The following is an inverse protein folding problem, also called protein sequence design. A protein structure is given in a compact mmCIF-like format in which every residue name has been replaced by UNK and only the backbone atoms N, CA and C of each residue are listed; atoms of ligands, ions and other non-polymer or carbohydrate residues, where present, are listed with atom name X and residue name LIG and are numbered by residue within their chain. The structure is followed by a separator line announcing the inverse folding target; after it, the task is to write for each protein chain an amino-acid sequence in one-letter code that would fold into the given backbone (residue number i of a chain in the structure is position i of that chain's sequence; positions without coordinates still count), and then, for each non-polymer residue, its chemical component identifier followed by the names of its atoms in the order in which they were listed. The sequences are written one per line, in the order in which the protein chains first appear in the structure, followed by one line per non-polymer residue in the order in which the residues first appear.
data_IF_451219024256
#
_entry.id   IF_451219024256
#
_cell.length_a   1.000
_cell.length_b   1.000
_cell.length_c   1.000
_cell.angle_alpha   90.00
_cell.angle_beta   90.00
_cell.angle_gamma   90.00
#
_symmetry.space_group_name_H-M   'P 1'
#
loop_
_entity.id
_entity.type
_entity.pdbx_description
1 polymer ?
#
# COMPACT_ATOMS: atom_id res chain seq x y z
N UNK A 1 12.09 41.84 13.49
CA UNK A 1 13.00 40.82 14.03
C UNK A 1 11.54 40.02 12.86
N UNK A 2 11.73 39.23 12.48
CA UNK A 2 10.97 38.83 11.55
C UNK A 2 10.12 37.25 12.90
N UNK A 3 8.57 37.23 12.15
CA UNK A 3 7.93 36.29 12.95
C UNK A 3 8.19 34.94 12.22
N UNK A 4 8.43 33.59 13.22
CA UNK A 4 8.07 32.18 12.37
C UNK A 4 7.16 31.94 11.35
N UNK A 5 6.75 32.59 11.62
CA UNK A 5 5.48 32.68 10.41
C UNK A 5 6.12 33.07 8.89
N UNK A 6 6.24 34.35 9.38
CA UNK A 6 7.09 35.12 7.99
C UNK A 6 8.10 34.50 7.45
N UNK A 7 9.08 33.84 8.39
CA UNK A 7 9.85 32.71 7.70
C UNK A 7 9.69 31.75 7.05
N UNK A 8 8.56 30.67 7.76
CA UNK A 8 7.96 30.28 7.05
C UNK A 8 7.19 29.86 5.76
N UNK A 9 6.51 31.46 5.64
CA UNK A 9 5.72 32.11 4.19
C UNK A 9 7.18 32.18 3.52
N UNK A 10 8.00 32.67 3.98
CA UNK A 10 9.35 33.37 2.50
C UNK A 10 9.88 32.18 2.08
N UNK A 11 10.21 31.07 3.02
CA UNK A 11 10.89 29.50 2.33
C UNK A 11 10.09 29.04 1.33
N UNK A 12 8.55 28.86 1.61
CA UNK A 12 7.13 29.01 0.82
C UNK A 12 7.64 29.33 -0.83
N UNK A 13 7.61 30.65 -0.71
CA UNK A 13 7.57 31.56 -1.79
C UNK A 13 9.21 31.52 -2.71
N UNK A 14 10.23 30.66 -1.80
CA UNK A 14 11.24 30.39 -2.32
C UNK A 14 11.41 28.78 -3.44
N UNK A 15 10.52 28.28 -2.82
CA UNK A 15 9.89 26.54 -3.26
C UNK A 15 9.61 27.11 -4.67
N UNK A 16 8.25 28.04 -4.34
CA UNK A 16 7.13 28.03 -5.51
C UNK A 16 8.29 29.02 -6.65
N UNK A 17 9.45 29.77 -6.73
CA UNK A 17 10.15 30.56 -7.45
C UNK A 17 11.34 29.14 -8.06
N UNK A 18 11.45 28.02 -7.33
CA UNK A 18 12.43 27.09 -8.07
C UNK A 18 11.53 26.26 -8.84
N UNK A 19 10.01 26.18 -8.64
CA UNK A 19 9.38 25.57 -9.04
C UNK A 19 9.45 25.90 -10.55
N UNK A 20 8.95 27.55 -10.79
CA UNK A 20 8.49 28.42 -11.77
C UNK A 20 9.72 28.59 -12.76
N UNK A 21 11.30 28.57 -12.05
CA UNK A 21 12.58 28.67 -12.70
C UNK A 21 12.38 27.27 -13.23
N UNK A 22 12.53 26.09 -13.24
CA UNK A 22 12.49 24.97 -13.87
C UNK A 22 11.23 24.60 -14.63
N UNK A 23 10.50 25.45 -14.46
CA UNK A 23 8.91 24.90 -15.37
C UNK A 23 9.02 25.97 -16.65
N UNK A 24 9.99 27.03 -16.33
CA UNK A 24 9.52 28.08 -17.79
C UNK A 24 11.12 27.86 -17.86
N UNK A 25 12.05 27.30 -17.65
CA UNK A 25 13.57 26.70 -18.37
C UNK A 25 14.27 28.11 -18.04
N UNK A 26 14.79 29.01 -16.95
CA UNK A 26 15.13 30.23 -16.77
C UNK A 26 16.30 29.77 -16.35
N UNK A 27 17.31 29.83 -16.62
CA UNK A 27 18.77 29.44 -16.73
C UNK A 27 19.33 30.73 -15.28
N UNK A 28 20.34 29.92 -14.66
CA UNK A 28 21.05 28.86 -14.03
C UNK A 28 19.58 28.29 -13.52
N UNK A 29 19.72 26.99 -14.04
CA UNK A 29 18.38 26.11 -13.39
C UNK A 29 18.78 25.63 -11.97
N UNK A 30 17.78 25.41 -10.92
CA UNK A 30 18.53 25.57 -9.72
C UNK A 30 18.96 23.76 -9.96
N UNK A 31 19.49 22.92 -8.58
CA UNK A 31 20.06 21.37 -8.49
C UNK A 31 19.25 21.23 -8.05
N UNK A 32 18.61 20.08 -8.14
CA UNK A 32 17.79 18.76 -7.06
C UNK A 32 18.28 18.91 -5.68
N UNK A 33 19.70 19.40 -5.76
CA UNK A 33 20.47 19.26 -4.42
C UNK A 33 19.49 20.43 -3.64
N UNK A 34 19.87 21.23 -4.46
CA UNK A 34 19.57 23.06 -3.69
C UNK A 34 18.01 23.10 -3.43
N UNK A 35 17.59 22.47 -3.80
CA UNK A 35 15.63 22.12 -3.86
C UNK A 35 15.71 21.30 -2.92
N UNK A 36 16.39 20.16 -2.63
CA UNK A 36 16.14 18.63 -1.49
C UNK A 36 16.61 20.08 -0.19
N UNK A 37 18.09 20.70 -0.10
CA UNK A 37 17.79 21.22 1.14
C UNK A 37 16.81 22.14 1.59
N UNK A 38 16.40 23.28 0.40
CA UNK A 38 15.70 23.92 1.10
C UNK A 38 13.98 23.15 1.50
N UNK A 39 13.22 21.60 1.14
CA UNK A 39 12.64 21.08 1.14
C UNK A 39 12.93 20.65 3.00
N UNK A 40 14.21 19.60 3.10
CA UNK A 40 14.77 19.39 4.21
C UNK A 40 14.33 20.64 5.77
N UNK A 41 14.23 21.67 5.22
CA UNK A 41 13.97 22.86 6.16
C UNK A 41 12.82 22.77 6.59
N UNK A 42 11.86 22.26 5.97
CA UNK A 42 10.28 22.30 6.25
C UNK A 42 10.50 21.17 7.49
N UNK A 43 10.68 19.85 6.69
CA UNK A 43 11.02 18.93 8.03
C UNK A 43 11.20 18.84 8.94
N UNK A 44 12.38 19.41 8.91
CA UNK A 44 12.61 20.26 10.31
C UNK A 44 11.80 21.03 11.35
N UNK A 45 11.60 21.82 10.50
CA UNK A 45 10.52 22.76 11.15
C UNK A 45 9.14 22.33 11.76
N UNK A 46 8.61 20.90 11.04
CA UNK A 46 7.11 20.56 11.24
C UNK A 46 7.77 19.39 12.40
N UNK A 47 8.99 18.91 12.15
CA UNK A 47 9.02 18.00 12.92
C UNK A 47 9.65 19.04 14.96
N UNK A 48 10.19 19.63 14.45
CA UNK A 48 10.47 21.10 15.77
C UNK A 48 9.14 21.02 16.35
N UNK A 49 8.37 21.45 15.32
CA UNK A 49 7.09 21.92 15.99
C UNK A 49 6.55 20.84 16.66
N UNK A 50 6.50 19.66 16.23
CA UNK A 50 5.65 18.46 17.07
C UNK A 50 6.67 18.26 18.51
N UNK A 51 7.80 18.38 18.34
CA UNK A 51 8.54 18.16 19.90
C UNK A 51 8.53 19.23 20.93
N UNK A 52 8.32 20.67 20.18
CA UNK A 52 7.91 21.30 21.58
C UNK A 52 6.51 21.45 22.00
N UNK A 53 5.69 20.37 21.95
CA UNK A 53 4.12 20.27 22.29
C UNK A 53 4.24 19.01 23.27
N UNK A 54 3.16 19.30 24.36
CA UNK A 54 3.08 18.64 25.77
C UNK A 54 2.20 17.24 25.33
N UNK A 55 2.56 16.10 25.96
CA UNK A 55 1.54 15.38 26.21
C UNK A 55 -0.26 15.42 26.39
N UNK A 56 -0.05 16.23 27.85
CA UNK A 56 -1.12 16.22 28.04
C UNK A 56 -2.11 17.36 27.14
N UNK A 57 -1.71 17.71 26.20
CA UNK A 57 -2.46 18.69 25.14
C UNK A 57 -3.54 17.81 24.37
N UNK A 58 -3.05 16.01 24.44
CA UNK A 58 -3.45 15.05 23.30
C UNK A 58 -4.20 13.85 23.93
N UNK A 59 -4.83 14.16 24.79
CA UNK A 59 -5.30 12.99 26.03
C UNK A 59 -6.72 12.66 24.65
N UNK A 60 -7.31 13.38 23.86
CA UNK A 60 -8.59 13.09 23.09
C UNK A 60 -8.35 12.39 22.12
N UNK A 61 -6.94 12.34 21.13
CA UNK A 61 -6.94 11.77 20.07
C UNK A 61 -7.72 10.45 19.82
N UNK A 62 -8.12 9.65 20.50
CA UNK A 62 -9.02 8.41 20.28
C UNK A 62 -10.02 8.83 19.86
N UNK A 63 -10.12 10.12 19.53
CA UNK A 63 -12.34 10.17 19.55
C UNK A 63 -12.75 11.32 19.60
N UNK A 64 -12.04 12.44 19.28
CA UNK A 64 -12.18 14.05 18.43
C UNK A 64 -11.44 14.47 17.61
N UNK A 65 -12.59 15.06 16.61
CA UNK A 65 -12.58 15.14 15.15
C UNK A 65 -11.48 15.73 14.96
N UNK A 66 -11.13 15.86 13.32
CA UNK A 66 -9.78 16.41 12.98
C UNK A 66 -9.36 17.85 12.88
N UNK A 67 -10.75 18.25 13.31
CA UNK A 67 -11.11 19.91 13.16
C UNK A 67 -10.30 20.60 14.55
N UNK A 68 -10.71 20.01 15.77
CA UNK A 68 -9.51 20.39 16.98
C UNK A 68 -8.77 19.93 17.36
N UNK A 69 -7.60 18.91 16.20
CA UNK A 69 -6.62 18.71 16.16
C UNK A 69 -5.56 19.93 15.51
N UNK A 70 -5.94 20.13 14.55
CA UNK A 70 -5.21 21.13 13.50
C UNK A 70 -5.00 22.63 14.83
N UNK A 71 -6.12 22.88 15.33
CA UNK A 71 -6.17 24.33 16.08
C UNK A 71 -4.94 24.31 17.11
N UNK A 72 -4.55 23.43 17.79
CA UNK A 72 -3.53 23.15 18.63
C UNK A 72 -1.95 23.34 18.00
N UNK A 73 -1.87 23.28 16.49
CA UNK A 73 -0.88 23.34 15.78
C UNK A 73 -0.53 25.11 15.93
N UNK A 74 0.61 25.49 15.76
CA UNK A 74 0.55 26.88 15.58
C UNK A 74 0.64 27.64 13.91
N UNK A 75 -0.02 28.23 13.77
CA UNK A 75 -0.78 29.02 12.77
C UNK A 75 0.29 29.22 11.76
N UNK A 76 1.04 28.34 11.14
CA UNK A 76 1.46 28.34 9.69
C UNK A 76 0.70 28.07 8.65
N UNK A 77 1.29 28.48 7.31
CA UNK A 77 0.66 28.03 6.03
C UNK A 77 0.52 26.68 5.78
N UNK A 78 0.30 25.39 5.78
CA UNK A 78 0.42 24.15 6.07
C UNK A 78 0.25 23.67 4.85
N UNK A 79 -0.83 24.18 4.29
CA UNK A 79 -1.65 24.35 2.83
C UNK A 79 -1.41 24.79 1.72
N UNK A 80 -0.59 26.02 1.70
CA UNK A 80 0.59 26.53 1.07
C UNK A 80 1.62 25.84 0.43
N UNK A 81 2.24 25.06 1.30
CA UNK A 81 3.58 24.05 1.51
C UNK A 81 2.96 22.93 0.86
N UNK A 82 1.94 22.40 1.27
CA UNK A 82 1.56 20.82 0.43
C UNK A 82 1.72 21.09 -0.85
N UNK A 83 0.55 22.35 -1.05
CA UNK A 83 0.51 22.72 -3.03
C UNK A 83 1.53 23.29 -3.56
N UNK A 84 2.86 23.86 -2.75
CA UNK A 84 4.00 23.75 -3.21
C UNK A 84 4.83 22.45 -3.56
N UNK A 85 4.59 21.40 -2.35
CA UNK A 85 4.83 19.86 -2.59
C UNK A 85 4.87 19.34 -3.80
N UNK A 86 3.59 19.42 -3.70
CA UNK A 86 2.57 18.93 -5.00
C UNK A 86 3.04 19.41 -6.32
N UNK A 87 3.38 20.61 -6.73
CA UNK A 87 3.89 20.79 -7.81
C UNK A 87 5.72 20.39 -8.24
N UNK A 88 6.46 20.55 -6.75
CA UNK A 88 7.46 19.93 -7.17
C UNK A 88 7.23 18.87 -7.88
N UNK A 89 6.65 17.96 -7.50
CA UNK A 89 6.49 16.31 -7.72
C UNK A 89 6.71 16.30 -9.23
N UNK A 90 5.92 17.04 -10.12
CA UNK A 90 6.09 17.12 -12.04
C UNK A 90 7.29 17.44 -12.38
N UNK A 91 7.77 18.27 -11.70
CA UNK A 91 9.18 18.87 -12.13
C UNK A 91 10.60 17.76 -11.50
N UNK A 92 10.14 16.94 -10.84
CA UNK A 92 11.29 16.37 -10.39
C UNK A 92 12.12 15.10 -11.62
N UNK A 93 11.17 14.98 -13.00
CA UNK A 93 11.93 14.22 -13.80
C UNK A 93 12.59 14.95 -14.76
N UNK A 94 12.18 16.53 -14.46
CA UNK A 94 13.38 17.57 -15.16
C UNK A 94 14.43 18.08 -14.83
N UNK A 95 14.64 17.07 -13.83
CA UNK A 95 16.05 17.51 -12.69
C UNK A 95 16.85 16.85 -13.33
N UNK A 96 18.27 17.67 -13.63
CA UNK A 96 19.60 16.78 -14.72
C UNK A 96 20.16 16.26 -13.25
N UNK A 97 20.05 16.69 -11.89
CA UNK A 97 21.60 16.56 -10.98
C UNK A 97 20.55 16.21 -9.86
N UNK A 98 20.44 15.34 -8.83
CA UNK A 98 20.12 15.29 -7.26
C UNK A 98 18.78 15.12 -7.75
N UNK A 99 17.61 14.84 -8.29
CA UNK A 99 16.43 14.65 -8.53
C UNK A 99 15.69 13.25 -7.57
N UNK A 100 16.65 12.19 -7.37
CA UNK A 100 16.56 11.03 -6.22
C UNK A 100 16.79 11.62 -4.89
N UNK A 101 17.73 12.64 -3.93
CA UNK A 101 17.92 13.42 -3.20
C UNK A 101 16.05 14.32 -2.90
N UNK A 102 15.92 14.90 -4.42
CA UNK A 102 14.96 16.02 -4.23
C UNK A 102 13.87 15.13 -3.54
N UNK A 103 13.68 14.11 -4.49
CA UNK A 103 12.23 13.20 -4.52
C UNK A 103 12.15 12.51 -3.02
N UNK A 104 13.32 11.92 -2.53
CA UNK A 104 12.88 11.68 -0.96
C UNK A 104 12.93 12.33 0.28
N UNK A 105 13.47 14.05 -0.39
CA UNK A 105 13.32 15.13 0.42
C UNK A 105 11.66 15.52 0.43
N UNK A 106 10.50 15.50 -0.98
CA UNK A 106 9.56 15.36 -1.18
C UNK A 106 8.58 14.57 -0.40
N UNK A 107 9.01 13.04 -0.50
CA UNK A 107 8.00 12.17 0.21
C UNK A 107 8.66 12.35 1.50
N UNK A 108 9.57 12.69 2.35
CA UNK A 108 9.65 13.05 3.91
C UNK A 108 9.26 14.32 4.83
N UNK A 109 9.18 15.40 3.40
CA UNK A 109 8.45 16.68 3.51
C UNK A 109 6.83 16.33 3.47
N UNK A 110 6.14 15.76 2.89
CA UNK A 110 5.03 15.33 2.85
C UNK A 110 4.30 14.44 3.78
N UNK A 111 5.25 13.59 4.48
CA UNK A 111 4.53 12.62 5.83
C UNK A 111 5.02 13.48 7.16
N UNK A 112 5.87 13.92 7.21
CA UNK A 112 6.55 15.26 8.36
C UNK A 112 4.85 16.32 8.10
N UNK A 113 4.26 16.51 6.96
CA UNK A 113 3.38 17.57 7.00
C UNK A 113 2.27 17.06 7.48
N UNK A 114 1.74 15.89 7.00
CA UNK A 114 0.65 15.22 6.98
C UNK A 114 -0.23 15.31 8.64
N UNK A 115 0.18 15.00 9.74
CA UNK A 115 -0.40 15.85 10.98
C UNK A 115 -1.26 17.11 10.92
N UNK A 116 -0.55 18.44 10.41
CA UNK A 116 -0.78 19.31 10.27
C UNK A 116 -1.81 19.70 8.82
N UNK A 117 -2.32 19.03 7.82
CA UNK A 117 -3.30 18.78 6.83
C UNK A 117 -4.73 18.87 7.68
N UNK A 118 -5.61 19.47 7.08
CA UNK A 118 -6.65 19.77 6.84
C UNK A 118 -7.25 18.14 6.44
N UNK A 119 -8.32 17.66 6.77
CA UNK A 119 -8.67 15.97 6.12
C UNK A 119 -8.69 16.08 4.54
N UNK A 120 -9.13 16.89 4.12
CA UNK A 120 -9.67 16.71 2.90
C UNK A 120 -7.94 16.96 2.12
N UNK A 121 -7.17 17.40 2.68
CA UNK A 121 -5.48 17.15 1.92
C UNK A 121 -5.58 16.10 2.55
N UNK A 122 -5.36 15.71 3.68
CA UNK A 122 -5.03 14.28 4.17
C UNK A 122 -5.29 12.81 3.47
N UNK A 123 -6.79 13.58 3.45
CA UNK A 123 -7.41 12.38 2.63
C UNK A 123 -6.85 12.02 1.24
N UNK A 124 -6.32 12.69 0.47
CA UNK A 124 -5.55 12.75 -1.14
C UNK A 124 -4.21 12.22 -0.89
N UNK A 125 -3.26 12.34 -0.25
CA UNK A 125 -1.92 11.74 0.40
C UNK A 125 -1.42 10.23 -0.10
N UNK A 126 -2.54 9.62 0.60
CA UNK A 126 -2.36 8.34 0.25
C UNK A 126 -1.94 8.16 -1.61
N UNK A 127 -3.43 8.61 -2.01
CA UNK A 127 -2.97 8.25 -3.95
C UNK A 127 -1.85 9.12 -4.48
N UNK A 128 -1.92 10.42 -3.88
CA UNK A 128 -0.66 11.53 -4.36
C UNK A 128 0.94 11.00 -4.24
N UNK A 129 0.55 9.88 -3.19
CA UNK A 129 1.94 9.03 -3.13
C UNK A 129 1.98 7.61 -3.96
N UNK A 130 1.12 7.13 -3.91
CA UNK A 130 0.71 6.21 -4.83
C UNK A 130 1.51 6.64 -6.56
N UNK A 131 1.08 7.92 -6.73
CA UNK A 131 0.70 8.38 -8.34
C UNK A 131 2.67 8.74 -8.31
N UNK A 132 3.03 9.16 -7.19
CA UNK A 132 4.19 9.79 -7.12
C UNK A 132 5.27 8.27 -8.17
N UNK A 133 4.61 6.99 -7.87
CA UNK A 133 5.23 5.85 -8.11
C UNK A 133 5.35 5.81 -9.83
N UNK A 134 5.01 6.63 -10.55
CA UNK A 134 4.93 6.80 -11.90
C UNK A 134 5.40 8.13 -12.68
N UNK A 135 6.22 8.68 -11.84
CA UNK A 135 7.14 9.96 -11.62
C UNK A 135 8.45 10.26 -11.01
N UNK A 136 8.43 9.20 -10.49
CA UNK A 136 10.27 9.83 -9.43
C UNK A 136 10.64 8.32 -9.60
N UNK A 137 11.90 8.42 -9.54
CA UNK A 137 13.21 7.75 -9.90
C UNK A 137 12.82 6.25 -9.11
N UNK A 138 13.20 4.64 -9.67
CA UNK A 138 12.68 3.81 -8.96
C UNK A 138 13.40 3.52 -7.76
N UNK A 139 14.96 4.21 -7.35
CA UNK A 139 15.45 4.14 -6.33
C UNK A 139 14.83 4.62 -5.18
N UNK A 140 13.55 5.18 -5.19
CA UNK A 140 12.68 6.05 -4.13
C UNK A 140 11.68 4.92 -3.95
N UNK A 141 10.85 4.28 -4.74
CA UNK A 141 9.81 3.90 -4.75
C UNK A 141 9.56 2.80 -3.52
N UNK A 142 10.93 2.41 -2.47
CA UNK A 142 10.96 1.63 -1.34
C UNK A 142 10.48 2.50 -0.37
N UNK A 143 11.05 3.76 -0.08
CA UNK A 143 10.66 4.98 0.35
C UNK A 143 9.24 5.29 0.63
N UNK A 144 8.47 5.28 -0.91
CA UNK A 144 7.47 5.95 -1.27
C UNK A 144 6.68 4.36 -0.53
N UNK A 145 6.61 3.52 -0.94
CA UNK A 145 5.64 2.46 -0.56
C UNK A 145 6.00 2.25 1.38
N UNK A 146 7.10 2.63 2.07
CA UNK A 146 7.37 2.26 3.45
C UNK A 146 6.56 3.07 3.86
N UNK A 147 6.35 4.60 3.73
CA UNK A 147 5.91 5.80 3.70
C UNK A 147 4.39 5.39 3.69
N UNK A 148 3.96 4.83 2.20
CA UNK A 148 2.18 4.79 1.79
C UNK A 148 1.83 3.82 3.19
N UNK A 149 2.56 2.63 3.31
CA UNK A 149 1.58 1.43 3.89
C UNK A 149 1.99 1.40 5.68
N UNK A 150 3.27 1.96 6.14
CA UNK A 150 3.45 2.31 7.27
C UNK A 150 2.76 3.40 8.05
N UNK A 151 2.74 4.73 7.12
CA UNK A 151 2.25 6.00 7.68
C UNK A 151 0.43 6.31 7.23
N UNK A 152 0.79 6.53 6.02
CA UNK A 152 -0.42 7.10 5.38
C UNK A 152 -1.77 6.77 5.58
N UNK A 153 -1.39 5.08 4.90
CA UNK A 153 -3.14 4.53 4.55
C UNK A 153 -3.76 4.10 6.12
N UNK A 154 -2.55 3.32 7.38
CA UNK A 154 -2.86 3.75 8.39
C UNK A 154 -3.69 4.36 9.30
N UNK A 155 -2.70 5.95 9.21
CA UNK A 155 -3.21 7.10 9.55
C UNK A 155 -4.65 7.73 8.86
N UNK A 156 -4.88 7.45 7.38
CA UNK A 156 -6.53 8.03 7.12
C UNK A 156 -6.94 7.27 7.28
N UNK A 157 -7.43 5.99 6.95
CA UNK A 157 -8.32 5.16 7.60
C UNK A 157 -8.83 5.21 8.50
N UNK A 158 -8.08 5.36 10.02
CA UNK A 158 -8.22 5.60 11.65
C UNK A 158 -9.15 6.70 11.44
N UNK A 159 -9.23 7.59 10.79
CA UNK A 159 -9.70 8.89 10.63
C UNK A 159 -10.98 9.32 9.58
N UNK A 160 -10.73 8.39 8.95
CA UNK A 160 -11.82 8.23 8.17
C UNK A 160 -13.84 8.37 9.06
N UNK A 161 -14.01 9.56 9.20
CA UNK A 161 -15.39 9.70 9.53
C UNK A 161 -16.43 9.17 8.79
N UNK A 162 -16.61 9.71 7.78
CA UNK A 162 -17.34 9.61 7.19
C UNK A 162 -16.43 8.60 5.85
N UNK A 163 -17.15 7.28 5.34
CA UNK A 163 -16.04 6.35 4.82
C UNK A 163 -16.75 6.75 2.63
N UNK A 164 -18.15 6.74 2.36
CA UNK A 164 -18.62 7.35 1.31
C UNK A 164 -17.57 8.22 0.89
N UNK A 165 -17.07 9.41 1.68
CA UNK A 165 -16.70 10.55 1.31
C UNK A 165 -15.14 10.67 1.22
N UNK A 166 -15.15 9.43 1.68
CA UNK A 166 -13.26 9.27 1.74
C UNK A 166 -12.44 9.30 0.09
N UNK A 167 -11.71 9.73 0.11
CA UNK A 167 -10.60 9.97 -1.11
C UNK A 167 -9.82 8.21 -0.97
N UNK A 168 -8.96 8.58 0.08
CA UNK A 168 -8.33 7.42 0.31
C UNK A 168 -8.96 5.58 0.05
N UNK A 169 -10.28 5.76 0.54
CA UNK A 169 -10.86 4.53 0.21
C UNK A 169 -11.57 4.39 -0.66
N UNK A 170 -12.27 5.12 -1.89
CA UNK A 170 -12.46 5.40 -3.23
C UNK A 170 -11.30 5.09 -3.97
N UNK A 171 -9.95 5.36 -3.68
CA UNK A 171 -9.10 5.61 -4.67
C UNK A 171 -8.45 4.38 -4.41
N UNK A 172 -8.62 3.16 -3.31
CA UNK A 172 -7.91 1.89 -3.34
C UNK A 172 -7.27 1.08 -4.34
N UNK A 173 -8.53 1.00 -4.84
CA UNK A 173 -8.33 -0.62 -6.48
C UNK A 173 -7.09 0.65 -7.32
N UNK A 174 -7.24 1.97 -7.71
CA UNK A 174 -6.29 2.82 -8.61
C UNK A 174 -4.82 2.55 -7.85
N UNK A 175 -5.06 2.82 -6.69
CA UNK A 175 -3.47 2.64 -5.71
C UNK A 175 -2.96 1.49 -5.75
N UNK A 176 -3.59 0.03 -5.80
CA UNK A 176 -3.48 -1.18 -6.46
C UNK A 176 -3.13 -1.15 -7.62
N UNK A 177 -3.85 -1.01 -9.06
CA UNK A 177 -3.56 -0.80 -9.97
C UNK A 177 -2.02 -0.11 -10.48
N UNK A 178 -1.67 0.76 -9.61
CA UNK A 178 -0.60 1.91 -9.09
C UNK A 178 0.83 1.18 -9.28
N UNK A 179 0.50 0.56 -7.93
CA UNK A 179 1.38 -0.18 -7.38
C UNK A 179 1.71 -1.51 -7.93
N UNK A 180 1.12 -2.16 -8.50
CA UNK A 180 1.28 -3.42 -9.63
C UNK A 180 1.48 -3.13 -10.29
N UNK A 181 2.19 -2.20 -11.34
CA UNK A 181 1.58 -1.98 -12.95
C UNK A 181 3.12 -1.15 -12.53
N UNK A 182 3.39 -0.40 -11.81
CA UNK A 182 5.09 0.43 -11.36
C UNK A 182 5.94 -0.41 -11.18
N UNK A 183 5.78 -1.38 -10.31
CA UNK A 183 6.50 -2.38 -9.50
C UNK A 183 6.96 -3.48 -9.63
N UNK A 184 8.23 -3.59 -10.31
CA UNK A 184 8.55 -5.85 -10.21
C UNK A 184 9.23 -6.07 -9.28
N UNK A 185 8.11 -5.93 -8.13
CA UNK A 185 8.61 -6.61 -7.12
C UNK A 185 7.73 -7.17 -5.93
N UNK A 186 7.46 -8.39 -6.03
CA UNK A 186 6.22 -9.59 -5.42
C UNK A 186 6.17 -8.97 -3.63
N UNK A 187 7.19 -8.84 -3.14
CA UNK A 187 7.37 -8.17 -1.76
C UNK A 187 6.96 -7.00 -1.36
N UNK A 188 6.73 -6.02 -2.00
CA UNK A 188 6.26 -4.96 -2.23
C UNK A 188 5.09 -4.86 -2.22
N UNK A 189 4.48 -5.85 -3.50
CA UNK A 189 2.72 -6.38 -3.62
C UNK A 189 2.55 -6.85 -2.77
N UNK A 190 3.02 -7.68 -1.68
CA UNK A 190 2.31 -8.74 -0.64
C UNK A 190 2.45 -7.17 0.74
N UNK A 191 3.49 -5.92 0.92
CA UNK A 191 3.31 -5.06 1.51
C UNK A 191 1.84 -4.29 1.51
N UNK A 192 1.63 -4.03 0.78
CA UNK A 192 0.44 -3.06 0.37
C UNK A 192 -0.70 -3.94 0.70
N UNK A 193 -0.53 -5.19 0.14
CA UNK A 193 -1.97 -5.99 0.27
C UNK A 193 -2.30 -6.44 1.74
N UNK A 194 -1.05 -6.78 2.57
CA UNK A 194 -1.08 -7.32 3.54
C UNK A 194 -1.13 -6.05 4.62
N UNK A 195 -1.01 -4.74 4.27
CA UNK A 195 -1.71 -3.13 5.12
C UNK A 195 -3.01 -3.15 4.72
N UNK A 196 -3.95 -3.46 3.73
CA UNK A 196 -4.68 -3.35 3.10
C UNK A 196 -5.94 -4.02 3.82
N UNK A 197 -5.05 -5.20 3.75
CA UNK A 197 -6.14 -6.51 4.28
C UNK A 197 -6.29 -5.96 5.87
N UNK A 198 -5.34 -5.34 6.39
CA UNK A 198 -5.44 -4.98 8.35
C UNK A 198 -6.33 -4.07 8.38
N UNK A 199 -6.71 -3.07 7.09
CA UNK A 199 -7.53 -1.90 7.09
C UNK A 199 -8.94 -1.96 6.86
N UNK A 200 -9.31 -2.79 5.45
CA UNK A 200 -9.87 -2.65 4.79
C UNK A 200 -11.09 -4.07 4.89
N UNK A 201 -12.26 -4.31 5.20
CA UNK A 201 -12.95 -5.89 5.13
C UNK A 201 -13.31 -6.49 3.90
N UNK A 202 -13.23 -5.58 2.58
CA UNK A 202 -13.96 -6.33 1.48
C UNK A 202 -13.41 -5.71 0.25
N UNK A 203 -11.44 -6.18 0.56
CA UNK A 203 -10.42 -5.55 -0.16
C UNK A 203 -10.75 -6.51 -1.36
N UNK A 204 -11.35 -7.87 -1.45
CA UNK A 204 -11.51 -8.28 -2.67
C UNK A 204 -11.83 -7.97 -3.67
N UNK A 205 -12.58 -6.96 -3.57
CA UNK A 205 -13.77 -6.47 -4.59
C UNK A 205 -12.62 -5.46 -5.06
N UNK A 206 -11.60 -4.77 -4.81
CA UNK A 206 -10.64 -3.95 -5.04
C UNK A 206 -9.49 -4.60 -6.35
N UNK A 207 -9.24 -5.82 -5.54
CA UNK A 207 -8.45 -6.66 -6.51
C UNK A 207 -9.65 -7.02 -7.79
N UNK A 208 -10.49 -7.77 -7.64
CA UNK A 208 -11.51 -8.03 -8.87
C UNK A 208 -11.67 -6.69 -9.83
N UNK A 209 -11.43 -5.34 -9.26
CA UNK A 209 -11.74 -4.23 -10.37
C UNK A 209 -10.28 -4.26 -11.12
N UNK A 210 -8.76 -4.60 -9.86
CA UNK A 210 -8.13 -4.29 -10.72
C UNK A 210 -8.07 -5.50 -11.81
N UNK A 211 -8.06 -6.30 -11.91
CA UNK A 211 -8.54 -7.89 -12.43
C UNK A 211 -9.00 -7.60 -13.46
N UNK A 212 -10.25 -7.06 -13.54
CA UNK A 212 -11.02 -6.39 -14.61
C UNK A 212 -10.39 -5.55 -15.37
N UNK A 213 -9.82 -4.40 -14.73
CA UNK A 213 -9.80 -3.34 -15.80
C UNK A 213 -7.93 -2.64 -16.00
N UNK A 214 -6.97 -3.39 -15.31
CA UNK A 214 -5.70 -3.57 -14.96
C UNK A 214 -5.30 -3.89 -16.58
N UNK A 215 -4.19 -3.66 -16.80
CA UNK A 215 -2.82 -3.77 -17.65
C UNK A 215 -2.42 -5.04 -17.07
N UNK A 216 -1.90 -5.53 -18.53
CA UNK A 216 -1.39 -6.99 -18.10
C UNK A 216 -0.52 -7.51 -16.61
N UNK A 217 0.53 -6.42 -16.25
CA UNK A 217 1.28 -6.48 -15.16
C UNK A 217 0.75 -6.53 -14.39
N UNK A 218 -0.09 -5.90 -14.04
CA UNK A 218 -1.25 -5.22 -12.67
C UNK A 218 -2.28 -6.34 -12.70
N UNK A 219 -2.41 -6.70 -13.86
CA UNK A 219 -3.71 -7.80 -13.60
C UNK A 219 -2.77 -9.22 -13.09
N UNK A 220 -1.71 -10.08 -13.76
CA UNK A 220 -0.91 -11.01 -13.45
C UNK A 220 -0.67 -10.56 -11.71
N UNK A 221 -0.37 -9.39 -11.41
CA UNK A 221 -0.02 -9.48 -9.81
C UNK A 221 -1.41 -9.83 -9.42
N UNK A 222 -2.06 -8.77 -9.49
CA UNK A 222 -3.93 -8.99 -8.79
C UNK A 222 -4.27 -10.38 -8.48
N UNK A 223 -4.20 -11.23 -10.06
CA UNK A 223 -5.01 -12.67 -9.74
C UNK A 223 -3.82 -13.50 -8.91
N UNK A 224 -2.41 -13.26 -8.83
CA UNK A 224 -1.47 -14.05 -8.04
C UNK A 224 -1.81 -13.68 -6.27
N UNK A 225 -1.94 -12.34 -6.48
CA UNK A 225 -2.24 -11.92 -4.78
C UNK A 225 -4.11 -12.80 -4.27
N UNK A 226 -4.81 -12.46 -5.03
CA UNK A 226 -6.15 -13.43 -4.80
C UNK A 226 -6.45 -14.77 -4.47
N UNK A 227 -5.66 -15.28 -5.36
CA UNK A 227 -5.55 -16.86 -5.07
C UNK A 227 -4.57 -17.33 -3.85
N UNK A 228 -3.62 -16.31 -3.73
CA UNK A 228 -3.04 -16.65 -2.36
C UNK A 228 -3.91 -16.20 -1.17
N UNK A 229 -4.18 -15.15 -1.38
CA UNK A 229 -4.98 -14.41 0.13
C UNK A 229 -6.32 -15.22 0.15
N UNK A 230 -7.33 -15.37 -1.00
CA UNK A 230 -8.14 -16.01 -0.97
C UNK A 230 -7.95 -17.88 -1.44
N UNK A 231 -7.31 -18.63 -0.94
CA UNK A 231 -7.32 -19.75 -1.49
C UNK A 231 -8.53 -20.72 -1.19
N UNK A 232 -9.28 -20.36 -0.67
CA UNK A 232 -10.58 -21.16 -1.18
C UNK A 232 -11.39 -21.09 -2.81
N UNK A 233 -10.99 -19.82 -3.61
CA UNK A 233 -11.09 -19.66 -4.99
C UNK A 233 -10.71 -20.47 -6.02
N UNK A 234 -9.97 -21.61 -5.04
CA UNK A 234 -9.13 -22.50 -5.82
C UNK A 234 -9.64 -23.63 -5.18
N UNK A 235 -10.96 -24.72 -5.67
CA UNK A 235 -11.45 -25.49 -4.93
C UNK A 235 -10.87 -26.93 -5.43
N UNK A 236 -9.64 -27.12 -6.31
CA UNK A 236 -9.04 -28.42 -6.78
C UNK A 236 -7.30 -28.36 -6.21
N UNK A 237 -7.03 -29.28 -5.28
CA UNK A 237 -5.51 -29.86 -4.84
C UNK A 237 -4.82 -30.40 -5.55
N UNK A 238 -5.42 -30.54 -6.72
CA UNK A 238 -4.91 -31.19 -7.77
C UNK A 238 -4.00 -29.69 -8.67
N UNK A 239 -4.86 -28.74 -8.90
CA UNK A 239 -4.37 -27.76 -9.66
C UNK A 239 -3.68 -26.83 -8.96
N UNK A 240 -3.60 -26.99 -7.40
CA UNK A 240 -2.47 -26.29 -6.36
C UNK A 240 -0.75 -26.63 -7.02
N UNK A 241 -0.69 -27.86 -7.37
CA UNK A 241 0.87 -28.50 -8.03
C UNK A 241 1.38 -27.65 -9.26
N UNK A 242 0.68 -26.96 -10.00
CA UNK A 242 0.70 -26.36 -11.12
C UNK A 242 1.11 -24.91 -11.12
N UNK A 243 0.82 -24.42 -9.68
CA UNK A 243 0.75 -22.82 -9.74
C UNK A 243 2.18 -23.09 -9.17
N UNK A 244 2.72 -22.12 -10.51
CA UNK A 244 4.35 -21.67 -9.79
C UNK A 244 4.35 -20.87 -9.76
N UNK A 245 3.55 -19.81 -8.57
CA UNK A 245 3.34 -18.60 -8.37
C UNK A 245 3.94 -18.81 -6.74
N UNK A 246 5.26 -18.38 -7.08
CA UNK A 246 5.85 -18.83 -5.69
C UNK A 246 5.81 -16.82 -5.29
N UNK A 247 4.57 -16.89 -3.95
CA UNK A 247 4.67 -16.45 -3.40
C UNK A 247 5.99 -16.01 -2.51
N UNK A 248 5.96 -14.26 -2.24
CA UNK A 248 7.33 -14.14 -1.29
C UNK A 248 6.48 -13.34 -0.37
N UNK A 249 6.58 -13.64 0.73
CA UNK A 249 6.17 -12.59 1.84
C UNK A 249 6.91 -11.09 2.10
N UNK A 250 5.66 -10.24 2.15
CA UNK A 250 6.46 -8.49 2.22
C UNK A 250 7.81 -9.03 3.58
N UNK A 251 8.74 -7.84 3.82
CA UNK A 251 9.56 -7.70 4.85
C UNK A 251 8.99 -7.16 6.31
N UNK A 252 9.78 -7.90 7.54
CA UNK A 252 8.70 -7.41 8.52
C UNK A 252 9.69 -6.13 8.78
N UNK A 253 8.73 -5.09 9.28
CA UNK A 253 8.82 -3.62 9.46
C UNK A 253 10.18 -3.90 10.98
N UNK A 254 11.05 -2.97 10.31
CA UNK A 254 12.29 -2.99 11.42
C UNK A 254 12.36 -2.11 12.87
N UNK A 255 12.93 -2.25 13.47
CA UNK A 255 13.06 -1.29 14.52
C UNK A 255 13.77 0.39 14.69
N UNK A 256 13.06 1.01 14.79
CA UNK A 256 13.00 2.91 14.54
C UNK A 256 13.94 2.97 15.71
N UNK A 257 13.89 2.58 16.63
CA UNK A 257 14.86 3.30 18.15
C UNK A 257 15.95 3.51 18.25
N UNK A 258 16.92 4.44 18.09
CA UNK A 258 18.00 4.67 18.49
C UNK A 258 18.84 3.93 18.70
N UNK A 259 20.14 3.14 18.34
CA UNK A 259 20.85 2.05 18.78
C UNK A 259 20.13 1.11 19.49
N UNK A 260 19.08 0.35 18.40
CA UNK A 260 18.68 -0.49 19.16
C UNK A 260 19.87 -1.87 19.05
N UNK A 261 20.22 -2.47 20.17
CA UNK A 261 21.00 -3.57 20.23
C UNK A 261 20.38 -4.97 19.88
N UNK A 262 19.16 -4.98 19.43
CA UNK A 262 18.20 -6.24 19.30
C UNK A 262 18.63 -6.97 17.83
N UNK A 263 19.28 -7.94 17.92
CA UNK A 263 20.21 -8.37 16.51
C UNK A 263 19.43 -8.75 15.39
N UNK A 264 17.78 -9.39 15.79
CA UNK A 264 16.72 -9.51 14.91
C UNK A 264 16.20 -7.97 13.93
N UNK A 265 16.41 -6.64 15.15
CA UNK A 265 15.88 -5.61 14.91
C UNK A 265 14.43 -5.62 14.33
N UNK A 266 13.92 -6.51 14.49
CA UNK A 266 11.86 -6.80 13.91
C UNK A 266 11.18 -6.19 15.27
N UNK A 267 10.47 -4.95 14.60
CA UNK A 267 9.49 -4.07 15.51
C UNK A 267 8.11 -5.29 15.46
N UNK A 268 7.31 -5.20 16.84
CA UNK A 268 6.36 -5.87 17.00
C UNK A 268 6.02 -5.16 18.05
N UNK A 269 5.89 -3.63 17.85
CA UNK A 269 5.33 -2.49 18.39
C UNK A 269 5.56 -1.21 17.61
N UNK A 270 4.01 -0.45 17.71
CA UNK A 270 3.95 0.51 17.01
C UNK A 270 3.71 1.67 17.94
N UNK A 271 3.92 2.46 17.85
CA UNK A 271 3.45 3.91 19.21
C UNK A 271 2.77 4.76 18.00
N UNK A 272 1.53 4.76 18.05
CA UNK A 272 0.76 5.29 17.01
C UNK A 272 0.58 6.75 17.60
N UNK A 273 0.67 7.95 18.52
CA UNK A 273 0.62 8.97 19.17
C UNK A 273 2.10 9.87 18.80
N UNK A 274 1.26 11.02 17.65
CA UNK A 274 2.14 11.61 16.87
C UNK A 274 3.12 12.13 17.72
N UNK A 275 2.79 13.08 18.72
CA UNK A 275 4.04 13.35 20.33
C UNK A 275 4.98 12.58 20.59
N UNK A 276 4.58 11.40 20.49
CA UNK A 276 5.73 10.20 21.15
C UNK A 276 6.20 9.68 20.27
N UNK A 277 5.98 10.06 19.01
CA UNK A 277 6.73 8.99 18.33
C UNK A 277 8.06 9.71 17.58
N UNK A 278 7.98 11.02 17.99
CA UNK A 278 9.03 12.11 17.02
C UNK A 278 10.27 11.77 18.08
N UNK A 279 10.24 11.13 19.00
CA UNK A 279 11.41 10.89 19.96
C UNK A 279 12.27 9.61 19.42
N UNK A 280 11.70 9.01 18.41
CA UNK A 280 12.33 8.14 17.66
C UNK A 280 13.81 8.39 17.10
N UNK A 281 13.67 9.59 15.84
CA UNK A 281 14.43 9.77 15.48
C UNK A 281 13.39 11.58 14.73
N UNK A 282 14.51 11.97 13.72
CA UNK A 282 13.65 12.71 12.47
C UNK A 282 13.04 12.13 11.39
N UNK A 283 12.22 10.96 12.33
CA UNK A 283 11.15 10.60 11.23
C UNK A 283 10.04 11.02 11.39
N UNK A 284 8.64 10.80 10.26
CA UNK A 284 7.55 11.31 10.69
C UNK A 284 7.22 9.80 11.16
N UNK A 285 5.99 10.45 12.08
CA UNK A 285 5.16 9.25 12.86
C UNK A 285 4.75 8.18 12.03
N UNK A 286 4.35 6.99 12.36
CA UNK A 286 4.76 6.32 13.69
C UNK A 286 5.79 5.68 14.24
N UNK A 287 6.18 5.58 15.41
CA UNK A 287 7.63 5.17 15.76
C UNK A 287 7.17 3.48 16.08
N UNK A 288 8.20 2.75 15.02
CA UNK A 288 7.99 1.07 15.29
C UNK A 288 9.47 0.70 16.01
N UNK A 289 9.19 -0.18 17.01
CA UNK A 289 9.53 -0.27 17.88
C UNK A 289 10.37 -2.19 18.30
N UNK A 290 11.27 -2.36 18.60
CA UNK A 290 11.05 -3.98 18.79
C UNK A 290 10.82 -4.67 20.24
N UNK A 291 10.39 -5.63 20.77
CA UNK A 291 10.17 -5.54 22.44
C UNK A 291 11.36 -5.44 23.34
N UNK A 292 12.09 -5.27 22.81
CA UNK A 292 13.21 -4.84 24.28
C UNK A 292 13.45 -3.63 24.22
N UNK A 293 13.18 -2.94 22.99
CA UNK A 293 13.23 -1.44 22.87
C UNK A 293 12.11 -0.98 23.92
N UNK A 294 10.95 -1.51 23.23
CA UNK A 294 9.19 -0.98 23.64
C UNK A 294 9.66 -1.55 25.24
N UNK A 295 9.87 -2.36 25.77
CA UNK A 295 10.08 -2.77 27.49
C UNK A 295 10.43 -1.66 27.71
N UNK A 296 12.12 -1.23 27.59
CA UNK A 296 13.04 -0.07 27.83
C UNK A 296 12.28 1.10 27.61
N UNK A 297 11.38 1.59 26.83
CA UNK A 297 10.68 3.05 26.80
C UNK A 297 9.69 3.55 27.53
N UNK A 298 9.29 4.98 28.05
CA UNK A 298 8.55 5.14 29.03
C UNK A 298 7.24 4.70 29.13
N UNK A 299 6.80 5.02 30.11
CA UNK A 299 5.38 4.19 30.09
C UNK A 299 4.72 5.23 29.86
N UNK A 300 4.73 6.32 29.18
CA UNK A 300 3.63 7.21 28.43
C UNK A 300 3.92 7.01 27.09
N UNK A 301 4.78 6.65 26.13
CA UNK A 301 4.81 5.26 25.07
C UNK A 301 4.33 3.70 25.27
N UNK A 302 4.54 3.36 26.01
CA UNK A 302 4.28 2.11 26.45
C UNK A 302 2.72 1.98 26.20
N UNK A 303 1.56 3.27 26.85
CA UNK A 303 0.51 2.79 26.64
C UNK A 303 -0.40 3.36 25.30
N UNK A 304 0.74 4.18 24.64
CA UNK A 304 0.53 4.10 23.19
C UNK A 304 0.75 3.03 22.01
N UNK A 305 1.07 2.34 22.34
CA UNK A 305 1.72 1.08 21.61
C UNK A 305 0.71 0.24 21.03
N UNK A 306 0.77 -0.21 20.26
CA UNK A 306 -0.48 -1.27 19.54
C UNK A 306 0.82 -2.75 19.18
N UNK A 307 0.77 -3.83 18.64
CA UNK A 307 1.15 -4.62 18.39
C UNK A 307 1.13 -4.70 16.73
N UNK A 308 2.34 -4.85 15.97
CA UNK A 308 2.19 -4.55 14.44
C UNK A 308 2.12 -6.54 14.25
N UNK A 309 1.58 -6.57 13.18
CA UNK A 309 0.95 -7.87 12.54
C UNK A 309 2.86 -8.58 11.77
N UNK A 310 2.95 -9.90 12.08
CA UNK A 310 3.82 -10.43 11.14
C UNK A 310 3.50 -10.98 9.59
N UNK A 311 4.31 -10.45 9.07
CA UNK A 311 4.50 -10.91 7.38
C UNK A 311 3.78 -12.39 7.31
N UNK A 312 2.67 -12.26 6.38
CA UNK A 312 1.51 -13.76 6.08
C UNK A 312 2.55 -14.50 5.09
N UNK A 313 2.98 -15.24 5.63
CA UNK A 313 3.40 -16.80 4.99
C UNK A 313 2.65 -18.12 3.67
N UNK A 314 1.49 -17.96 4.52
CA UNK A 314 0.42 -18.90 4.00
C UNK A 314 -1.03 -18.42 4.75
N UNK A 315 -2.30 -19.12 4.00
CA UNK A 315 -3.72 -18.76 4.39
C UNK A 315 -3.97 -20.34 4.52
N UNK A 316 -4.08 -20.23 6.37
CA UNK A 316 -4.86 -21.97 6.67
C UNK A 316 -5.57 -22.51 6.00
N UNK A 317 -6.23 -22.96 5.70
CA UNK A 317 -7.07 -23.73 4.94
C UNK A 317 -8.48 -24.23 6.04
N UNK A 318 -7.76 -24.56 6.97
CA UNK A 318 -8.41 -25.16 8.20
C UNK A 318 -8.39 -24.22 9.40
N UNK A 319 -9.45 -23.89 10.29
CA UNK A 319 -9.46 -23.03 11.53
C UNK A 319 -8.67 -23.21 12.39
N UNK A 320 -7.83 -21.99 12.46
CA UNK A 320 -6.50 -22.06 13.46
C UNK A 320 -7.05 -21.65 15.08
N UNK A 321 -8.34 -21.83 15.25
CA UNK A 321 -8.98 -21.57 16.49
C UNK A 321 -9.03 -23.12 17.50
N UNK A 322 -7.96 -23.29 18.58
CA UNK A 322 -7.53 -24.18 19.10
C UNK A 322 -9.24 -24.61 19.81
N UNK A 323 -10.06 -23.79 20.26
CA UNK A 323 -10.95 -24.76 20.99
C UNK A 323 -11.76 -25.07 19.76
N UNK A 324 -11.99 -25.07 18.56
CA UNK A 324 -12.86 -25.00 17.49
C UNK A 324 -13.81 -26.66 17.46
N UNK A 325 -15.24 -26.15 18.12
CA UNK A 325 -15.91 -27.46 17.95
C UNK A 325 -16.84 -27.80 16.87
N UNK A 326 -16.14 -27.12 15.52
CA UNK A 326 -17.11 -27.68 13.99
C UNK A 326 -16.66 -28.71 13.57
N UNK A 327 -17.83 -29.43 13.27
CA UNK A 327 -17.57 -30.52 12.26
C UNK A 327 -16.55 -29.93 10.63
N UNK A 328 -16.73 -28.93 10.35
CA UNK A 328 -16.85 -28.39 9.30
C UNK A 328 -15.80 -27.29 9.31
N UNK A 329 -14.30 -27.87 9.52
CA UNK A 329 -12.90 -27.03 9.66
C UNK A 329 -13.02 -26.03 8.53
N UNK A 330 -13.37 -25.80 7.46
CA UNK A 330 -12.67 -25.56 6.52
C UNK A 330 -12.90 -23.68 7.14
N UNK A 331 -11.55 -22.67 6.23
CA UNK A 331 -11.84 -21.56 6.63
C UNK A 331 -12.80 -20.84 5.57
N UNK A 332 -13.29 -19.85 6.53
CA UNK A 332 -14.26 -19.15 6.19
C UNK A 332 -14.12 -17.73 5.75
N UNK A 333 -13.03 -17.18 7.26
CA UNK A 333 -12.75 -15.64 7.16
C UNK A 333 -11.70 -15.75 7.96
N UNK A 334 -10.58 -14.96 7.68
CA UNK A 334 -9.44 -14.63 7.93
C UNK A 334 -9.56 -13.27 8.74
N UNK A 335 -9.61 -13.26 9.99
CA UNK A 335 -9.37 -12.17 10.96
C UNK A 335 -7.22 -11.52 10.97
N UNK A 336 -7.62 -9.73 10.84
CA UNK A 336 -6.71 -9.42 10.67
C UNK A 336 -6.48 -8.18 12.01
N UNK A 337 -7.35 -8.05 12.72
CA UNK A 337 -7.53 -7.73 13.80
C UNK A 337 -6.84 -8.25 14.80
N UNK A 338 -5.51 -6.86 15.62
CA UNK A 338 -4.74 -7.49 16.44
C UNK A 338 -5.33 -7.91 17.31
N UNK A 339 -6.21 -8.14 18.05
CA UNK A 339 -7.46 -9.04 19.34
C UNK A 339 -6.78 -10.15 18.92
N UNK A 340 -7.76 -10.35 17.55
CA UNK A 340 -7.48 -11.58 17.28
C UNK A 340 -6.03 -12.57 16.71
N UNK A 341 -5.20 -11.54 16.06
CA UNK A 341 -4.07 -11.74 16.56
C UNK A 341 -3.09 -12.46 16.77
N UNK A 342 -3.20 -11.82 18.47
CA UNK A 342 -2.49 -12.15 19.69
C UNK A 342 -2.72 -13.34 19.82
N UNK A 343 -3.97 -13.72 19.76
CA UNK A 343 -3.59 -15.76 20.00
C UNK A 343 -2.91 -16.41 18.93
N UNK A 344 -2.63 -15.96 17.25
CA UNK A 344 -1.55 -16.69 16.87
C UNK A 344 -0.59 -15.91 16.53
N UNK A 345 -0.36 -15.45 17.88
CA UNK A 345 1.90 -14.48 17.82
C UNK A 345 1.53 -13.65 16.76
N UNK A 346 0.65 -12.42 16.25
CA UNK A 346 0.39 -11.67 15.16
C UNK A 346 0.51 -12.29 14.00
N UNK A 347 0.02 -13.37 14.27
CA UNK A 347 -0.32 -13.46 12.32
C UNK A 347 -1.81 -13.20 11.86
N UNK A 348 -2.41 -13.09 11.16
CA UNK A 348 -4.08 -12.98 10.56
C UNK A 348 -4.86 -14.54 11.07
N UNK A 349 -5.78 -14.57 11.87
CA UNK A 349 -6.46 -16.02 11.82
C UNK A 349 -7.47 -16.55 11.24
N UNK A 350 -6.99 -17.35 10.37
CA UNK A 350 -8.01 -18.14 10.07
C UNK A 350 -9.16 -19.51 10.65
N UNK A 351 -10.55 -18.74 10.71
CA UNK A 351 -11.48 -19.36 11.17
C UNK A 351 -13.03 -19.83 10.37
N UNK A 352 -12.95 -20.88 10.78
CA UNK A 352 -14.07 -21.56 10.27
C UNK A 352 -15.68 -20.77 10.65
N UNK A 353 -16.47 -20.62 10.01
CA UNK A 353 -17.86 -20.03 9.59
C UNK A 353 -18.48 -19.86 11.06
N UNK A 354 -18.48 -21.43 12.16
CA UNK A 354 -18.73 -21.28 13.53
C UNK A 354 -18.34 -20.59 14.66
N UNK A 355 -16.78 -20.30 14.33
CA UNK A 355 -15.58 -19.34 14.81
C UNK A 355 -15.83 -18.20 14.87
N UNK A 356 -16.35 -17.91 13.08
CA UNK A 356 -16.02 -16.48 12.79
C UNK A 356 -17.19 -15.45 13.72
N UNK A 357 -19.02 -16.39 13.19
CA UNK A 357 -19.81 -15.57 13.73
C UNK A 357 -19.79 -15.15 15.32
N UNK A 358 -19.32 -16.30 15.91
CA UNK A 358 -19.33 -16.49 17.12
C UNK A 358 -17.77 -15.47 17.78
N UNK A 359 -17.03 -15.07 16.95
CA UNK A 359 -15.86 -14.36 17.52
C UNK A 359 -16.16 -12.94 17.21
N UNK A 360 -17.09 -12.62 16.13
CA UNK A 360 -17.22 -11.20 15.85
C UNK A 360 -18.56 -10.49 15.46
N UNK A 361 -19.72 -11.03 16.22
CA UNK A 361 -21.15 -10.87 16.48
C UNK A 361 -20.69 -9.26 16.81
N UNK A 362 -20.19 -9.01 17.35
CA UNK A 362 -20.33 -7.74 18.42
C UNK A 362 -18.85 -6.83 18.47
N UNK A 363 -18.01 -7.35 16.92
CA UNK A 363 -16.48 -6.80 17.39
C UNK A 363 -16.60 -5.83 15.67
N UNK A 364 -15.71 -4.54 15.87
CA UNK A 364 -15.49 -4.04 14.86
C UNK A 364 -13.87 -4.26 14.09
N UNK A 365 -13.95 -5.63 14.14
CA UNK A 365 -12.50 -6.57 13.68
C UNK A 365 -12.53 -6.49 12.00
N UNK A 366 -11.65 -5.81 11.48
CA UNK A 366 -11.09 -6.11 10.27
C UNK A 366 -10.79 -7.34 9.65
N UNK A 367 -11.19 -8.20 9.28
CA UNK A 367 -11.53 -9.48 8.46
C UNK A 367 -11.84 -9.69 6.66
N UNK A 368 -11.61 -10.48 6.31
CA UNK A 368 -11.79 -10.97 4.74
C UNK A 368 -12.57 -11.82 4.85
N UNK A 369 -13.73 -12.30 4.63
CA UNK A 369 -14.32 -13.26 4.07
C UNK A 369 -14.22 -13.94 2.85
N UNK A 370 -14.53 -15.39 2.57
CA UNK A 370 -14.83 -16.03 1.25
C UNK A 370 -16.28 -14.70 0.90
N UNK A 371 -16.02 -14.87 -0.97
CA UNK A 371 -16.85 -14.26 -1.86
C UNK A 371 -18.64 -14.55 -1.82
N UNK A 372 -19.04 -13.30 -1.21
CA UNK A 372 -20.50 -13.49 -1.49
C UNK A 372 -21.19 -13.95 -2.29
N UNK A 373 -22.11 -14.78 -2.37
CA UNK A 373 -23.04 -14.64 -3.53
C UNK A 373 -23.09 -13.56 -4.60
N UNK A 374 -22.69 -13.90 -5.99
CA UNK A 374 -22.81 -12.59 -6.77
C UNK A 374 -23.94 -11.37 -6.95
N UNK A 375 -25.29 -12.50 -6.68
CA UNK A 375 -25.99 -11.79 -7.22
C UNK A 375 -26.73 -11.30 -5.74
N UNK A 376 -26.04 -10.80 -4.94
CA UNK A 376 -26.22 -10.07 -3.98
C UNK A 376 -26.08 -8.51 -3.68
N UNK A 377 -24.64 -8.84 -4.45
CA UNK A 377 -23.83 -7.47 -4.59
C UNK A 377 -24.86 -6.48 -5.42
N UNK A 378 -24.08 -5.32 -5.28
CA UNK A 378 -24.61 -4.04 -6.12
C UNK A 378 -24.73 -4.30 -7.70
N UNK A 379 -25.31 -3.59 -8.40
CA UNK A 379 -25.11 -3.81 -9.95
C UNK A 379 -23.55 -3.68 -10.51
N UNK A 380 -23.03 -2.37 -10.06
CA UNK A 380 -21.80 -2.14 -9.75
C UNK A 380 -20.67 -3.07 -9.95
N UNK A 381 -21.08 -3.46 -8.98
CA UNK A 381 -19.72 -4.67 -8.17
C UNK A 381 -20.07 -6.16 -8.96
N UNK A 382 -21.37 -6.16 -9.44
CA UNK A 382 -21.23 -7.31 -10.02
C UNK A 382 -20.52 -7.56 -11.50
N UNK A 383 -20.97 -5.99 -12.19
CA UNK A 383 -20.13 -5.75 -13.22
C UNK A 383 -18.63 -6.29 -13.25
N UNK A 384 -18.11 -5.38 -12.17
CA UNK A 384 -16.61 -5.42 -12.28
C UNK A 384 -16.32 -7.30 -11.93
N UNK A 385 -17.10 -7.91 -11.07
CA UNK A 385 -16.83 -10.01 -11.21
C UNK A 385 -17.21 -9.95 -12.21
N UNK A 386 -18.04 -9.32 -13.27
CA UNK A 386 -18.35 -10.23 -14.48
C UNK A 386 -16.97 -10.12 -15.52
N UNK A 387 -16.48 -8.79 -15.59
CA UNK A 387 -15.50 -8.32 -16.13
C UNK A 387 -13.82 -8.72 -16.06
N UNK A 388 -13.80 -8.84 -14.55
CA UNK A 388 -13.00 -9.73 -13.83
C UNK A 388 -12.94 -11.00 -14.70
N UNK A 389 -13.81 -11.81 -14.16
CA UNK A 389 -14.43 -13.39 -14.93
C UNK A 389 -13.61 -13.37 -16.28
N UNK A 390 -14.02 -12.46 -17.26
CA UNK A 390 -14.08 -12.49 -18.67
C UNK A 390 -12.35 -12.02 -18.59
N UNK A 391 -11.59 -11.09 -17.96
CA UNK A 391 -10.16 -11.02 -17.99
C UNK A 391 -9.89 -12.42 -18.00
N UNK A 392 -10.00 -12.46 -16.72
CA UNK A 392 -9.17 -14.30 -16.08
C UNK A 392 -9.40 -15.70 -17.20
N UNK A 393 -10.22 -15.35 -17.77
CA UNK A 393 -11.00 -16.36 -19.23
C UNK A 393 -10.14 -15.46 -20.56
N UNK A 394 -9.68 -14.50 -21.13
CA UNK A 394 -9.23 -14.22 -21.91
C UNK A 394 -7.93 -14.75 -21.70
N UNK A 395 -7.08 -14.91 -20.55
CA UNK A 395 -5.68 -15.00 -20.59
C UNK A 395 -5.71 -16.63 -20.23
N UNK A 396 -6.67 -17.56 -20.17
CA UNK A 396 -6.64 -18.79 -21.03
C UNK A 396 -6.78 -19.58 -22.18
N UNK A 397 -7.58 -19.09 -23.11
CA UNK A 397 -7.71 -18.99 -24.03
C UNK A 397 -6.56 -19.43 -24.65
N UNK A 398 -5.30 -19.24 -24.92
CA UNK A 398 -4.33 -19.28 -25.99
C UNK A 398 -3.39 -20.57 -25.61
N UNK A 399 -4.09 -21.93 -24.91
CA UNK A 399 -3.42 -23.10 -24.48
C UNK A 399 -3.48 -24.25 -25.64
N UNK A 400 -4.86 -24.43 -25.65
CA UNK A 400 -5.70 -25.45 -26.54
C UNK A 400 -4.89 -25.51 -28.18
N UNK A 401 -4.90 -24.66 -28.67
CA UNK A 401 -4.38 -24.42 -30.23
C UNK A 401 -3.20 -24.74 -29.80
N UNK A 402 -2.30 -24.32 -29.00
CA UNK A 402 -0.70 -24.44 -28.89
C UNK A 402 -0.65 -25.85 -28.88
N UNK A 403 -1.14 -26.21 -28.09
CA UNK A 403 -1.24 -28.23 -27.72
C UNK A 403 -1.12 -28.75 -28.80
N UNK A 404 -2.15 -28.45 -29.83
CA UNK A 404 -2.38 -29.21 -31.13
C UNK A 404 -1.47 -29.05 -31.72
N UNK A 405 -0.96 -27.29 -32.02
CA UNK A 405 0.01 -27.46 -33.29
C UNK A 405 1.24 -27.95 -32.83
N UNK A 406 1.73 -28.41 -31.65
CA UNK A 406 2.67 -28.92 -31.30
C UNK A 406 2.50 -30.22 -31.12
N UNK A 407 1.50 -30.72 -31.55
CA UNK A 407 1.10 -32.13 -30.97
C UNK A 407 1.18 -33.25 -32.49
N UNK A 408 1.01 -32.01 -33.87
CA UNK A 408 1.12 -32.63 -35.30
C UNK A 408 2.69 -32.86 -35.49
N UNK A 409 2.66 -34.09 -36.24
CA UNK A 409 4.12 -34.31 -37.12
C UNK A 409 4.47 -33.46 -37.91
N UNK A 410 5.59 -33.00 -38.06
CA UNK A 410 6.59 -31.89 -38.92
C UNK A 410 5.60 -31.87 -40.25
N UNK A 411 5.21 -33.08 -40.78
CA UNK A 411 4.86 -33.15 -42.26
C UNK A 411 3.14 -32.15 -42.32
N UNK A 412 2.47 -32.50 -41.62
CA UNK A 412 0.99 -31.65 -41.10
C UNK A 412 1.70 -29.64 -40.94
N UNK A 413 2.73 -29.67 -40.49
CA UNK A 413 3.41 -28.22 -39.94
C UNK A 413 2.94 -27.53 -41.53
N UNK A 414 3.76 -28.02 -42.24
CA UNK A 414 3.94 -27.93 -43.54
C UNK A 414 2.50 -26.93 -44.41
N UNK A 415 1.35 -27.79 -44.48
CA UNK A 415 0.74 -27.66 -45.04
C UNK A 415 -0.61 -26.70 -44.40
N UNK A 416 -0.21 -26.33 -43.59
CA UNK A 416 -0.48 -24.92 -42.44
C UNK A 416 -0.06 -23.53 -42.51
N UNK A 417 1.21 -23.91 -42.66
CA UNK A 417 2.51 -22.65 -43.19
C UNK A 417 1.84 -22.23 -44.74
N UNK A 418 1.93 -23.22 -45.97
CA UNK A 418 1.69 -22.14 -47.11
C UNK A 418 0.17 -21.99 -47.42
N UNK A 419 -0.81 -21.93 -46.03
CA UNK A 419 -2.10 -21.71 -46.15
C UNK A 419 -2.29 -20.45 -45.49
N UNK A 420 -1.17 -19.81 -44.27
CA UNK A 420 -0.94 -18.52 -43.90
C UNK A 420 -0.57 -17.66 -44.80
N UNK A 421 0.43 -17.90 -45.46
CA UNK A 421 1.36 -16.87 -46.41
C UNK A 421 0.30 -16.09 -46.96
N UNK A 422 -0.87 -16.39 -47.34
CA UNK A 422 -1.82 -15.39 -48.55
C UNK A 422 -2.65 -14.85 -48.23
N UNK A 423 -2.57 -14.28 -46.23
CA UNK A 423 -3.35 -13.22 -45.89
C UNK A 423 -2.24 -13.19 -44.73
N UNK A 424 -1.82 -11.24 -45.13
CA UNK A 424 -0.81 -10.64 -44.21
C UNK A 424 -0.16 -11.10 -43.16
N UNK A 425 1.04 -10.32 -43.74
CA UNK A 425 2.69 -9.77 -42.73
C UNK A 425 1.89 -9.00 -41.80
N UNK A 426 2.49 -8.78 -41.08
CA UNK A 426 3.71 -8.00 -40.21
C UNK A 426 3.29 -7.64 -38.87
N UNK A 427 3.69 -8.10 -37.71
CA UNK A 427 4.92 -7.73 -36.98
C UNK A 427 6.09 -8.31 -35.95
N UNK A 428 7.07 -8.06 -35.84
CA UNK A 428 8.10 -8.86 -35.16
C UNK A 428 7.81 -8.48 -34.23
N UNK A 429 8.90 -10.61 -33.46
CA UNK A 429 9.56 -10.09 -32.58
C UNK A 429 10.37 -9.35 -31.62
N UNK A 430 9.53 -9.66 -30.41
CA UNK A 430 10.38 -9.12 -29.10
C UNK A 430 9.70 -9.37 -27.67
N UNK A 431 11.09 -9.75 -27.04
CA UNK A 431 10.99 -10.55 -25.90
C UNK A 431 9.72 -10.29 -24.60
N UNK A 432 8.85 -10.80 -24.68
CA UNK A 432 7.56 -11.24 -23.66
C UNK A 432 7.11 -12.22 -23.58
N UNK A 433 8.39 -13.04 -23.11
CA UNK A 433 7.74 -14.45 -22.42
C UNK A 433 7.73 -14.17 -21.11
N UNK A 434 7.57 -13.46 -20.01
CA UNK A 434 7.10 -13.65 -18.88
C UNK A 434 6.00 -13.71 -18.25
N UNK A 435 5.55 -12.60 -19.21
CA UNK A 435 3.65 -11.80 -18.79
C UNK A 435 2.89 -13.30 -19.26
N UNK A 436 3.06 -14.13 -20.02
CA UNK A 436 1.55 -14.47 -20.86
C UNK A 436 1.43 -16.43 -20.43
N UNK A 437 1.69 -16.49 -19.40
CA UNK A 437 1.89 -18.01 -18.88
C UNK A 437 1.22 -18.15 -17.66
N UNK A 438 0.53 -17.17 -16.97
CA UNK A 438 -0.16 -17.19 -15.36
C UNK A 438 -1.39 -17.88 -15.61
N UNK A 439 -2.49 -17.69 -16.44
CA UNK A 439 -3.67 -18.62 -16.11
C UNK A 439 -4.17 -19.78 -17.22
N UNK A 440 -3.43 -19.97 -18.27
CA UNK A 440 -3.65 -21.24 -18.93
C UNK A 440 -3.71 -22.31 -18.82
N UNK A 441 -3.48 -22.82 -17.40
CA UNK A 441 -3.71 -24.09 -16.53
C UNK A 441 -4.74 -23.93 -15.54
N UNK A 442 -5.88 -23.16 -15.77
CA UNK A 442 -7.04 -23.42 -14.55
C UNK A 442 -8.15 -23.44 -15.74
N UNK A 443 -7.96 -24.11 -16.96
CA UNK A 443 -9.16 -24.77 -17.80
C UNK A 443 -9.07 -26.26 -17.98
#
# INVERSE_FOLDING_TARGET
MATRAAAFSSKIRALNDFYNNIATGVTPLPSGYDIANAVKYFSQALLGVLKEMTIESNQEQSTGKHSYRISKYPTLNYSSLYHSLINLIDVVPLIQTGDVALAQSIIHALACLAPFLPYELLDALPYTFATTLTIFPFDVHKETLDMLCNTLLPINMAYTEYPEHSMTLTSIASILFIVFENIDNAVYHAQIMECLLSLKADLIYDILFVIAHGAASARAAASNLLFFYWPMLNPTGVDRRSIHFKFIPRKPIICQTERCLERRNIASKVCVNILLSIHGHDTPPPLYMCTDCYKNSSKDIQKYCRNVLCPVSEIDLHCQNKLCISEKKITHAVCYSIECCLSNGNHPISLCRQCHERRHIDSNHVYQETLIDMWRLSADVQNHCVEAIISLLRETDNTEEKRIVDSMSDEKKSILVENIDNTTNMFLSLDIDVGRKLLSRYG
#
